data_IF_596834168896
#
_entry.id   IF_596834168896
#
_cell.length_a   1.000
_cell.length_b   1.000
_cell.length_c   1.000
_cell.angle_alpha   90.00
_cell.angle_beta   90.00
_cell.angle_gamma   90.00
#
_symmetry.space_group_name_H-M   'P 1'
#
loop_
_entity.id
_entity.type
_entity.pdbx_description
1 polymer ?
#
# COMPACT_ATOMS: atom_id res chain seq x y z
N UNK A 1 -18.48 12.96 -3.93
CA UNK A 1 -17.87 11.51 -4.50
C UNK A 1 -19.12 10.72 -3.26
N UNK A 2 -19.85 9.95 -3.52
CA UNK A 2 -20.70 8.94 -2.96
C UNK A 2 -19.98 8.12 -3.02
N UNK A 3 -20.61 7.35 -1.13
CA UNK A 3 -19.94 6.60 -0.36
C UNK A 3 -20.45 4.97 -1.25
N UNK A 4 -21.11 5.15 -2.40
CA UNK A 4 -21.39 4.07 -3.39
C UNK A 4 -21.08 4.11 -4.18
N UNK A 5 -19.66 2.74 -4.80
CA UNK A 5 -19.21 3.13 -5.95
C UNK A 5 -19.87 2.91 -7.38
N UNK A 6 -20.79 2.57 -7.22
CA UNK A 6 -22.39 2.19 -8.23
C UNK A 6 -22.72 4.01 -8.94
N UNK A 7 -22.45 5.02 -7.84
CA UNK A 7 -23.13 6.65 -7.84
C UNK A 7 -21.91 7.40 -8.20
N UNK A 8 -20.86 6.60 -8.16
CA UNK A 8 -19.59 7.71 -8.54
C UNK A 8 -19.74 7.28 -10.08
N UNK A 9 -20.25 6.63 -11.03
CA UNK A 9 -20.01 6.00 -12.62
C UNK A 9 -21.04 7.31 -13.20
N UNK A 10 -20.46 7.70 -14.41
CA UNK A 10 -21.18 8.83 -15.14
C UNK A 10 -22.09 8.30 -15.69
N UNK A 11 -23.24 9.45 -14.96
CA UNK A 11 -24.60 9.25 -15.01
C UNK A 11 -25.32 8.26 -14.40
N UNK A 12 -25.12 8.12 -12.84
CA UNK A 12 -25.78 7.12 -12.09
C UNK A 12 -25.76 8.12 -10.59
N UNK A 13 -25.29 9.26 -10.91
CA UNK A 13 -25.21 9.83 -9.39
C UNK A 13 -26.34 10.31 -8.83
N UNK A 14 -27.40 10.20 -9.54
CA UNK A 14 -28.75 10.10 -8.82
C UNK A 14 -29.93 9.54 -8.94
N UNK A 15 -29.21 7.94 -9.65
CA UNK A 15 -30.26 6.74 -9.70
C UNK A 15 -30.64 5.81 -8.30
N UNK A 16 -31.98 6.36 -8.45
CA UNK A 16 -32.72 5.47 -7.42
C UNK A 16 -33.80 4.53 -7.35
N UNK A 17 -34.33 3.94 -8.96
CA UNK A 17 -34.92 2.97 -9.16
C UNK A 17 -34.82 1.51 -8.32
N UNK A 18 -35.70 0.72 -8.78
CA UNK A 18 -35.58 -0.58 -8.30
C UNK A 18 -34.44 -1.44 -9.23
N UNK A 19 -34.20 -1.25 -9.92
CA UNK A 19 -33.63 -1.55 -10.82
C UNK A 19 -32.02 -0.97 -10.90
N UNK A 20 -32.21 -0.08 -10.42
CA UNK A 20 -30.68 0.46 -9.82
C UNK A 20 -30.32 -0.12 -8.95
N UNK A 21 -31.34 0.02 -7.47
CA UNK A 21 -30.92 -1.03 -6.66
C UNK A 21 -30.24 -2.73 -7.01
N UNK A 22 -30.80 -3.07 -8.05
CA UNK A 22 -30.76 -4.38 -8.05
C UNK A 22 -28.88 -4.46 -9.03
N UNK A 23 -29.16 -3.74 -9.39
CA UNK A 23 -27.36 -3.08 -10.56
C UNK A 23 -26.63 -2.51 -9.48
N UNK A 24 -26.73 -1.82 -8.64
CA UNK A 24 -25.95 -1.66 -7.34
C UNK A 24 -24.90 -2.69 -6.22
N UNK A 25 -26.50 -3.74 -6.24
CA UNK A 25 -25.97 -5.05 -5.60
C UNK A 25 -25.21 -5.67 -6.67
N UNK A 26 -25.54 -6.09 -7.51
CA UNK A 26 -24.48 -6.75 -8.72
C UNK A 26 -22.86 -6.03 -8.78
N UNK A 27 -23.68 -4.91 -9.10
CA UNK A 27 -21.78 -3.82 -9.15
C UNK A 27 -20.53 -3.86 -7.73
N UNK A 28 -21.40 -4.06 -6.63
CA UNK A 28 -21.17 -4.04 -5.47
C UNK A 28 -20.33 -5.61 -6.00
N UNK A 29 -20.83 -6.07 -5.95
CA UNK A 29 -20.67 -7.91 -6.29
C UNK A 29 -19.43 -8.27 -6.99
N UNK A 30 -19.72 -7.43 -8.06
CA UNK A 30 -18.62 -7.17 -9.17
C UNK A 30 -17.17 -6.49 -9.13
N UNK A 31 -17.12 -5.70 -7.55
CA UNK A 31 -16.20 -5.18 -7.43
C UNK A 31 -15.64 -6.20 -6.70
N UNK A 32 -16.33 -7.03 -5.39
CA UNK A 32 -15.82 -8.09 -4.55
C UNK A 32 -15.04 -9.20 -5.57
N UNK A 33 -15.70 -9.41 -7.08
CA UNK A 33 -15.37 -10.32 -7.42
C UNK A 33 -14.58 -9.99 -8.70
N UNK A 34 -14.12 -8.93 -9.09
CA UNK A 34 -12.92 -8.30 -9.55
C UNK A 34 -11.76 -8.57 -8.81
N UNK A 35 -11.93 -9.16 -7.44
CA UNK A 35 -11.00 -9.27 -6.26
C UNK A 35 -10.79 -10.80 -6.28
N UNK A 36 -11.58 -11.84 -6.89
CA UNK A 36 -12.16 -12.87 -6.91
C UNK A 36 -12.13 -13.27 -8.32
N UNK A 37 -11.35 -13.30 -9.46
CA UNK A 37 -11.68 -13.92 -10.58
C UNK A 37 -11.94 -15.17 -10.94
N UNK A 38 -13.13 -15.51 -10.45
CA UNK A 38 -13.22 -17.02 -10.68
C UNK A 38 -14.25 -17.36 -11.88
N UNK A 39 -13.66 -17.56 -12.81
CA UNK A 39 -14.10 -18.49 -14.06
C UNK A 39 -14.44 -17.70 -15.19
N UNK A 40 -13.34 -16.96 -16.11
CA UNK A 40 -13.44 -17.36 -17.26
C UNK A 40 -12.98 -18.60 -17.61
N UNK A 41 -14.07 -19.56 -18.32
CA UNK A 41 -13.87 -20.73 -18.92
C UNK A 41 -13.05 -20.69 -20.26
N UNK A 42 -12.34 -21.46 -20.76
CA UNK A 42 -11.32 -21.35 -22.16
C UNK A 42 -10.22 -20.60 -22.08
N UNK A 43 -9.91 -20.29 -23.37
CA UNK A 43 -8.25 -19.76 -23.83
C UNK A 43 -8.39 -18.61 -23.17
N UNK A 44 -9.58 -17.42 -22.79
CA UNK A 44 -9.46 -16.52 -22.55
C UNK A 44 -8.91 -16.60 -21.11
N UNK A 45 -9.49 -17.19 -20.41
CA UNK A 45 -8.76 -17.71 -18.85
C UNK A 45 -7.62 -17.37 -18.56
N UNK A 46 -7.09 -18.93 -19.30
CA UNK A 46 -5.83 -19.16 -19.47
C UNK A 46 -4.92 -18.21 -19.76
N UNK A 47 -5.04 -17.40 -20.78
CA UNK A 47 -4.55 -15.98 -21.15
C UNK A 47 -4.60 -15.10 -20.07
N UNK A 48 -5.78 -14.59 -19.10
CA UNK A 48 -5.74 -13.90 -17.99
C UNK A 48 -4.92 -14.12 -16.92
N UNK A 49 -4.51 -15.16 -16.55
CA UNK A 49 -4.18 -15.78 -15.61
C UNK A 49 -1.94 -15.77 -15.75
N UNK A 50 -1.91 -16.11 -17.19
CA UNK A 50 -1.12 -15.62 -17.91
C UNK A 50 0.04 -14.39 -17.89
N UNK A 51 -1.23 -13.35 -18.09
CA UNK A 51 -1.02 -11.89 -17.90
C UNK A 51 -0.79 -11.44 -16.41
N UNK A 52 -1.91 -11.81 -15.77
CA UNK A 52 -1.42 -11.74 -14.01
C UNK A 52 -0.22 -11.46 -13.49
N UNK A 53 0.12 -13.58 -14.04
CA UNK A 53 2.05 -14.26 -13.42
C UNK A 53 2.77 -13.41 -13.94
N UNK A 54 2.81 -12.51 -15.03
CA UNK A 54 3.96 -11.72 -16.03
C UNK A 54 3.51 -10.25 -15.70
N UNK A 55 2.71 -9.91 -15.29
CA UNK A 55 2.38 -8.52 -14.41
C UNK A 55 3.13 -8.16 -12.95
N UNK A 56 2.73 -9.37 -12.53
CA UNK A 56 3.41 -9.29 -10.66
C UNK A 56 4.77 -9.64 -10.91
N UNK A 57 5.55 -10.48 -11.88
CA UNK A 57 6.83 -10.31 -12.18
C UNK A 57 7.49 -9.27 -12.86
N UNK A 58 6.88 -8.65 -13.95
CA UNK A 58 7.65 -7.23 -14.60
C UNK A 58 7.61 -6.17 -14.05
N UNK A 59 6.06 -5.92 -13.73
CA UNK A 59 5.61 -4.53 -13.14
C UNK A 59 5.83 -4.57 -11.80
N UNK A 60 5.82 -5.44 -11.04
CA UNK A 60 5.75 -5.13 -9.55
C UNK A 60 7.04 -5.50 -9.31
N UNK A 61 7.48 -6.83 -9.00
CA UNK A 61 9.06 -7.39 -8.66
C UNK A 61 10.19 -6.75 -9.49
N UNK A 62 10.47 -6.79 -10.45
CA UNK A 62 11.42 -6.82 -11.51
C UNK A 62 12.07 -5.29 -11.13
N UNK A 63 11.07 -4.25 -11.19
CA UNK A 63 11.45 -2.59 -11.23
C UNK A 63 12.07 -2.82 -9.60
N UNK A 64 11.37 -3.14 -8.55
CA UNK A 64 11.75 -3.14 -7.09
C UNK A 64 13.13 -3.92 -7.19
N UNK A 65 13.72 -4.83 -7.23
CA UNK A 65 14.79 -5.93 -7.30
C UNK A 65 15.33 -4.78 -7.87
N UNK A 66 15.34 -4.10 -9.13
CA UNK A 66 16.19 -3.46 -9.72
C UNK A 66 16.63 -2.41 -8.73
N UNK A 67 15.52 -1.56 -8.47
CA UNK A 67 15.65 -0.52 -7.29
C UNK A 67 16.68 -0.58 -6.03
N UNK A 68 16.27 -1.80 -5.41
CA UNK A 68 16.81 -2.25 -4.38
C UNK A 68 18.12 -3.31 -4.32
N UNK A 69 18.65 -3.26 -5.48
CA UNK A 69 20.17 -4.17 -5.77
C UNK A 69 19.45 -5.66 -5.66
N UNK A 70 18.79 -6.12 -5.49
CA UNK A 70 18.47 -7.36 -5.13
C UNK A 70 18.73 -8.13 -6.54
N UNK A 71 19.70 -9.08 -6.76
CA UNK A 71 20.19 -9.74 -7.29
C UNK A 71 19.02 -11.20 -7.80
N UNK A 72 18.31 -11.22 -8.53
CA UNK A 72 17.88 -12.28 -8.80
C UNK A 72 18.91 -13.43 -9.94
N UNK A 73 19.00 -14.69 -9.37
CA UNK A 73 19.90 -15.62 -10.21
C UNK A 73 19.63 -16.30 -11.60
N UNK A 74 18.80 -15.43 -12.47
CA UNK A 74 18.46 -16.24 -13.24
C UNK A 74 19.95 -15.00 -14.69
N UNK A 75 20.63 -16.50 -14.88
CA UNK A 75 21.64 -16.28 -15.82
C UNK A 75 20.74 -14.96 -17.53
N UNK A 76 21.31 -13.88 -17.19
CA UNK A 76 20.76 -13.61 -18.31
C UNK A 76 21.01 -14.08 -19.41
N UNK A 77 19.85 -14.64 -20.58
CA UNK A 77 20.52 -15.28 -21.89
C UNK A 77 20.73 -14.06 -22.46
N UNK A 78 21.85 -14.50 -22.95
CA UNK A 78 22.56 -13.42 -24.30
C UNK A 78 22.13 -13.91 -25.44
N UNK A 79 20.84 -12.97 -25.44
CA UNK A 79 20.77 -13.15 -27.29
C UNK A 79 21.35 -11.30 -27.74
N UNK A 80 22.36 -11.82 -28.85
CA UNK A 80 23.38 -11.19 -29.98
C UNK A 80 22.29 -9.99 -29.94
N UNK A 81 23.61 -9.04 -29.43
CA UNK A 81 23.33 -7.65 -30.44
C UNK A 81 22.76 -7.69 -31.97
N UNK A 82 21.93 -6.65 -31.81
CA UNK A 82 21.47 -6.23 -32.93
C UNK A 82 20.51 -4.82 -32.52
N UNK A 83 21.71 -3.82 -33.01
CA UNK A 83 21.10 -2.40 -32.75
C UNK A 83 20.16 -1.94 -33.07
N UNK A 84 19.36 -1.50 -32.20
CA UNK A 84 18.00 -0.78 -31.99
C UNK A 84 18.46 0.26 -31.16
N UNK A 85 19.27 1.53 -31.47
CA UNK A 85 19.06 2.40 -30.98
C UNK A 85 17.96 3.06 -31.06
N UNK A 86 16.57 2.78 -30.39
CA UNK A 86 15.54 3.56 -30.17
C UNK A 86 15.07 3.06 -28.90
N UNK A 87 14.63 4.54 -27.88
CA UNK A 87 13.89 3.80 -26.66
C UNK A 87 15.30 4.31 -25.59
N UNK A 88 16.16 4.85 -25.47
CA UNK A 88 17.03 5.01 -24.32
C UNK A 88 16.18 6.07 -23.66
N UNK A 89 15.02 6.28 -23.57
CA UNK A 89 13.91 7.11 -23.01
C UNK A 89 14.14 6.50 -21.49
N UNK A 90 14.79 7.38 -20.36
CA UNK A 90 14.11 7.21 -18.98
C UNK A 90 14.58 7.31 -17.79
N UNK A 91 16.23 6.38 -17.62
CA UNK A 91 17.51 6.35 -16.55
C UNK A 91 16.74 7.04 -15.38
N UNK A 92 16.58 8.83 -15.97
CA UNK A 92 16.20 9.71 -15.11
C UNK A 92 14.91 9.88 -14.33
N UNK A 93 13.88 9.19 -15.14
CA UNK A 93 12.60 8.98 -14.75
C UNK A 93 12.65 7.48 -13.68
N UNK A 94 13.15 6.76 -14.10
CA UNK A 94 13.30 5.89 -13.18
C UNK A 94 13.44 5.98 -11.11
N UNK A 95 14.24 6.46 -11.67
CA UNK A 95 14.40 6.82 -9.79
C UNK A 95 13.77 7.92 -9.19
N UNK A 96 13.06 8.83 -9.98
CA UNK A 96 11.89 9.78 -9.27
C UNK A 96 10.91 8.83 -8.51
N UNK A 97 10.79 7.98 -8.83
CA UNK A 97 9.40 7.40 -8.44
C UNK A 97 9.47 6.08 -7.64
N UNK A 98 10.97 5.88 -7.42
CA UNK A 98 11.67 4.90 -6.45
C UNK A 98 10.90 4.84 -5.37
N UNK A 99 11.20 5.77 -4.75
CA UNK A 99 10.19 5.49 -3.12
C UNK A 99 8.91 5.47 -3.46
N UNK A 100 8.09 6.19 -3.81
CA UNK A 100 6.96 5.59 -4.32
C UNK A 100 6.64 4.67 -4.39
N UNK A 101 7.11 4.16 -5.47
CA UNK A 101 6.56 2.37 -5.88
C UNK A 101 7.48 2.01 -4.42
N UNK A 102 8.47 2.01 -3.47
CA UNK A 102 8.46 0.95 -2.47
C UNK A 102 7.63 1.33 -1.46
N UNK A 103 7.05 2.56 -1.28
CA UNK A 103 6.03 2.82 -0.23
C UNK A 103 4.55 2.09 -0.84
N UNK A 104 4.10 2.05 -1.75
CA UNK A 104 2.63 1.38 -2.04
C UNK A 104 2.94 0.04 -2.74
N UNK A 105 4.11 -0.42 -2.56
CA UNK A 105 4.35 -1.89 -2.55
C UNK A 105 3.87 -2.39 -1.04
N UNK A 106 4.42 -1.95 -0.26
CA UNK A 106 4.16 -2.20 1.63
C UNK A 106 2.59 -1.70 1.56
N UNK A 107 1.55 -1.06 0.96
CA UNK A 107 -0.13 -0.84 1.39
C UNK A 107 -0.45 -2.30 0.47
N UNK A 108 0.01 -2.62 -0.54
CA UNK A 108 -0.64 -3.98 -1.75
C UNK A 108 0.47 -4.44 -1.35
N UNK A 109 1.03 -5.08 -0.61
CA UNK A 109 1.74 -6.15 0.03
C UNK A 109 0.75 -7.26 -0.06
N UNK A 110 -0.27 -7.33 0.73
CA UNK A 110 -1.42 -8.51 1.05
C UNK A 110 -1.97 -8.70 -0.12
N UNK A 111 -2.66 -7.82 -0.91
CA UNK A 111 -2.87 -7.86 -2.31
C UNK A 111 -2.59 -8.60 -3.13
N UNK A 112 -1.18 -8.30 -3.47
CA UNK A 112 -0.27 -9.17 -4.15
C UNK A 112 -0.12 -10.91 -3.68
N UNK A 113 0.02 -11.18 -2.01
CA UNK A 113 -0.11 -12.21 -1.34
C UNK A 113 -1.42 -12.90 -1.90
N UNK A 114 -2.43 -12.36 -1.31
CA UNK A 114 -3.33 -13.07 -2.12
C UNK A 114 -3.86 -13.48 -3.34
N UNK A 115 -3.59 -13.01 -4.14
CA UNK A 115 -3.07 -12.96 -5.44
C UNK A 115 -2.38 -14.50 -5.84
N UNK A 116 -1.44 -14.04 -5.63
CA UNK A 116 -1.20 -15.63 -5.79
C UNK A 116 -0.84 -16.82 -4.87
N UNK A 117 -1.49 -16.72 -3.74
CA UNK A 117 -2.26 -17.95 -3.15
C UNK A 117 -3.58 -18.26 -3.72
N UNK A 118 -4.51 -17.78 -4.30
CA UNK A 118 -5.86 -17.67 -5.05
C UNK A 118 -5.11 -18.54 -6.12
N UNK A 119 -4.35 -17.38 -7.28
CA UNK A 119 -3.67 -18.52 -8.35
C UNK A 119 -2.79 -19.94 -8.24
N UNK A 120 -2.34 -19.56 -7.30
CA UNK A 120 -1.88 -21.35 -7.21
C UNK A 120 -2.59 -22.44 -6.85
N UNK A 121 -4.04 -22.29 -6.30
CA UNK A 121 -4.81 -22.89 -6.08
C UNK A 121 -5.26 -23.77 -7.40
N UNK A 122 -5.28 -22.56 -8.39
CA UNK A 122 -6.01 -23.13 -9.73
C UNK A 122 -4.87 -23.59 -10.81
N UNK A 123 -3.68 -23.18 -10.35
CA UNK A 123 -2.45 -23.66 -11.19
C UNK A 123 -1.44 -24.79 -10.63
N UNK A 124 -1.22 -25.66 -11.44
CA UNK A 124 -0.06 -26.88 -10.89
C UNK A 124 1.24 -26.00 -10.75
N UNK A 125 2.07 -25.73 -10.34
CA UNK A 125 3.64 -25.39 -10.57
C UNK A 125 4.34 -25.56 -11.23
N UNK A 126 4.97 -24.88 -12.32
CA UNK A 126 5.84 -24.92 -12.80
C UNK A 126 5.01 -25.41 -14.59
N UNK A 127 3.68 -25.17 -14.96
CA UNK A 127 3.08 -25.46 -15.93
C UNK A 127 3.37 -24.72 -17.01
N UNK A 128 3.80 -24.70 -18.18
CA UNK A 128 4.54 -24.21 -19.65
C UNK A 128 2.79 -23.17 -20.00
N UNK A 129 3.23 -21.66 -20.00
CA UNK A 129 2.39 -20.82 -20.22
C UNK A 129 1.65 -21.08 -22.18
N UNK A 130 0.67 -21.85 -21.93
CA UNK A 130 0.03 -21.69 -23.37
C UNK A 130 -0.20 -20.49 -23.87
N UNK A 131 0.57 -21.25 -25.75
CA UNK A 131 0.58 -20.57 -26.82
C UNK A 131 -0.75 -20.41 -27.22
N UNK A 132 -1.25 -18.83 -27.02
CA UNK A 132 -2.61 -18.40 -27.56
C UNK A 132 -2.82 -18.04 -29.27
N UNK A 133 -4.01 -18.42 -29.77
CA UNK A 133 -3.81 -18.40 -31.45
C UNK A 133 -3.52 -16.94 -31.98
N UNK A 134 -3.47 -16.01 -30.85
CA UNK A 134 -3.33 -14.62 -31.74
C UNK A 134 -1.59 -14.12 -31.52
N UNK A 135 -1.23 -15.19 -30.30
CA UNK A 135 0.53 -15.09 -30.23
C UNK A 135 1.03 -15.20 -31.51
N UNK A 136 2.05 -14.65 -31.92
CA UNK A 136 3.11 -14.77 -33.13
C UNK A 136 4.52 -14.10 -33.18
N UNK A 137 4.67 -14.13 -34.16
CA UNK A 137 6.17 -13.23 -33.97
C UNK A 137 6.56 -12.44 -33.84
N UNK A 138 6.81 -12.25 -32.40
CA UNK A 138 6.75 -10.53 -31.77
C UNK A 138 5.76 -10.49 -30.56
N UNK A 139 5.10 -10.94 -30.59
CA UNK A 139 3.79 -10.67 -29.39
C UNK A 139 4.33 -12.07 -28.38
N UNK A 140 4.84 -12.91 -28.70
CA UNK A 140 4.66 -14.44 -28.11
C UNK A 140 5.21 -14.27 -26.21
N UNK A 141 4.24 -14.46 -25.46
CA UNK A 141 4.48 -14.38 -23.72
C UNK A 141 5.32 -15.68 -23.68
N UNK A 142 6.49 -15.96 -24.06
CA UNK A 142 6.69 -17.42 -23.42
C UNK A 142 7.53 -17.51 -22.23
N UNK A 143 7.00 -18.82 -21.30
CA UNK A 143 7.41 -19.04 -20.21
C UNK A 143 6.96 -19.88 -18.81
N UNK A 144 6.83 -20.17 -17.77
CA UNK A 144 5.98 -20.59 -16.89
C UNK A 144 5.57 -20.58 -15.78
N UNK A 145 4.49 -20.80 -15.11
CA UNK A 145 3.81 -20.52 -14.34
C UNK A 145 4.29 -20.33 -13.00
N UNK A 146 5.12 -19.82 -12.07
CA UNK A 146 6.01 -19.79 -11.03
C UNK A 146 5.72 -19.06 -9.66
N UNK A 147 4.08 -19.21 -9.28
CA UNK A 147 3.87 -18.76 -7.81
C UNK A 147 4.79 -18.82 -6.99
N UNK A 148 5.12 -20.30 -6.42
CA UNK A 148 5.97 -20.11 -4.97
C UNK A 148 7.55 -19.08 -5.13
N UNK A 149 7.98 -18.77 -6.16
CA UNK A 149 9.60 -18.11 -6.66
C UNK A 149 9.00 -16.72 -6.67
N UNK A 150 7.73 -16.35 -6.95
CA UNK A 150 7.19 -14.54 -6.96
C UNK A 150 7.04 -14.85 -5.75
N UNK A 151 6.12 -15.48 -5.02
CA UNK A 151 6.02 -15.12 -3.18
C UNK A 151 7.53 -15.11 -2.84
N UNK A 152 8.43 -15.78 -3.14
CA UNK A 152 9.47 -15.90 -2.11
C UNK A 152 10.24 -14.43 -2.72
N UNK A 153 10.32 -14.01 -4.04
CA UNK A 153 11.25 -12.43 -4.47
C UNK A 153 10.29 -11.26 -3.71
N UNK A 154 8.42 -11.51 -3.60
CA UNK A 154 7.87 -10.37 -3.42
C UNK A 154 8.45 -10.56 -1.08
N UNK A 155 8.19 -11.29 -0.79
CA UNK A 155 8.75 -11.41 0.49
C UNK A 155 10.16 -10.49 0.86
N UNK A 156 10.83 -11.23 -0.14
CA UNK A 156 11.96 -10.28 -0.07
C UNK A 156 12.45 -9.33 -0.33
N UNK A 157 11.95 -8.43 -1.32
CA UNK A 157 11.35 -7.23 -1.73
C UNK A 157 11.11 -6.78 -0.04
N UNK A 158 9.78 -7.46 0.22
CA UNK A 158 9.41 -6.48 1.79
C UNK A 158 10.07 -6.42 2.19
N UNK A 159 10.64 -7.48 2.74
CA UNK A 159 11.81 -7.35 3.98
C UNK A 159 13.31 -6.52 3.63
N UNK A 160 13.38 -6.40 2.18
CA UNK A 160 14.51 -5.46 2.16
C UNK A 160 13.83 -3.62 2.65
N UNK A 161 12.74 -3.56 2.03
CA UNK A 161 12.09 -2.45 2.03
C UNK A 161 12.09 -1.98 3.56
N UNK A 162 11.69 -2.70 4.30
CA UNK A 162 11.77 -2.97 6.14
C UNK A 162 12.92 -2.61 6.79
N UNK A 163 13.90 -3.35 6.17
CA UNK A 163 15.51 -2.96 6.95
C UNK A 163 15.95 -2.14 6.33
N UNK A 164 15.48 -1.45 4.36
CA UNK A 164 16.03 0.26 4.51
C UNK A 164 15.39 0.55 5.69
N UNK A 165 14.01 0.95 5.85
CA UNK A 165 13.68 1.99 6.71
C UNK A 165 13.93 2.03 8.26
N UNK A 166 14.30 0.74 8.30
CA UNK A 166 15.14 0.23 9.79
C UNK A 166 16.66 1.35 10.04
N UNK A 167 17.15 0.90 8.99
CA UNK A 167 18.70 1.66 8.39
C UNK A 167 18.63 3.23 8.26
N UNK A 168 17.24 3.48 8.14
CA UNK A 168 17.50 5.33 8.57
C UNK A 168 17.55 5.59 10.01
N UNK A 169 17.49 4.78 11.10
CA UNK A 169 18.02 5.36 12.06
C UNK A 169 19.16 5.42 12.21
N UNK A 170 19.97 4.42 12.24
CA UNK A 170 21.65 4.42 12.26
C UNK A 170 21.93 5.49 11.95
N UNK A 171 21.46 5.84 10.36
CA UNK A 171 22.26 7.10 9.58
C UNK A 171 21.58 7.90 10.08
N UNK A 172 20.41 8.58 11.21
CA UNK A 172 19.71 9.46 11.43
C UNK A 172 20.53 10.15 12.64
N UNK A 173 21.24 8.87 13.17
CA UNK A 173 21.58 9.62 14.47
C UNK A 173 23.49 9.46 13.94
N UNK A 174 23.77 9.24 12.88
CA UNK A 174 25.57 9.04 12.31
C UNK A 174 24.94 10.92 11.73
N UNK A 175 24.20 11.27 10.75
CA UNK A 175 23.77 12.70 10.44
C UNK A 175 22.91 13.30 11.64
N UNK A 176 22.90 13.17 12.91
CA UNK A 176 22.53 14.04 13.87
C UNK A 176 23.82 14.45 14.66
N UNK A 177 24.96 13.58 14.56
CA UNK A 177 26.62 13.11 14.93
C UNK A 177 27.34 13.99 14.64
N UNK A 178 27.00 14.23 13.12
CA UNK A 178 27.56 15.00 12.02
C UNK A 178 27.04 16.40 11.87
N UNK A 179 26.39 16.70 12.89
CA UNK A 179 25.42 17.96 12.38
C UNK A 179 25.12 18.28 11.47
N UNK A 180 24.32 17.48 10.50
CA UNK A 180 23.85 17.46 9.06
C UNK A 180 22.99 18.64 8.84
N UNK A 181 22.75 19.46 8.08
CA UNK A 181 21.27 20.46 8.33
C UNK A 181 20.30 20.18 8.20
N UNK A 182 20.03 18.60 7.43
CA UNK A 182 18.63 18.05 7.69
C UNK A 182 18.47 17.19 9.09
N UNK A 183 19.24 17.03 10.12
CA UNK A 183 18.80 16.67 11.63
C UNK A 183 18.31 17.75 12.17
N UNK A 184 19.29 18.97 12.02
CA UNK A 184 18.70 20.10 12.41
C UNK A 184 17.49 20.78 12.08
N UNK A 185 16.73 20.40 10.49
CA UNK A 185 15.55 20.93 9.95
C UNK A 185 14.56 20.02 11.00
N UNK A 186 14.55 18.88 10.41
CA UNK A 186 13.53 17.40 11.00
C UNK A 186 13.35 18.29 12.78
N UNK A 187 14.44 18.44 13.35
CA UNK A 187 14.49 18.81 14.60
C UNK A 187 14.06 20.35 14.96
N UNK A 188 13.92 20.75 14.61
CA UNK A 188 12.82 22.15 14.26
C UNK A 188 11.41 22.16 13.84
N UNK A 189 11.42 20.94 12.79
CA UNK A 189 10.49 20.74 12.56
C UNK A 189 9.49 20.39 13.61
N UNK A 190 10.33 19.41 14.06
CA UNK A 190 9.30 18.45 15.85
C UNK A 190 8.87 19.68 15.99
N UNK A 191 9.61 20.48 17.05
CA UNK A 191 9.93 21.43 18.06
C UNK A 191 8.20 22.05 17.29
N UNK A 192 8.31 22.71 16.30
CA UNK A 192 7.36 23.09 15.87
C UNK A 192 5.91 22.85 15.72
N UNK A 193 5.70 21.16 14.93
CA UNK A 193 5.02 20.58 15.19
C UNK A 193 4.43 20.36 16.65
N UNK A 194 5.10 19.98 17.46
CA UNK A 194 4.48 19.74 19.06
C UNK A 194 4.19 20.83 19.49
N UNK A 195 4.60 22.62 19.42
CA UNK A 195 4.43 23.17 19.85
C UNK A 195 2.94 23.89 19.64
N UNK A 196 2.71 23.40 18.09
CA UNK A 196 1.45 24.06 17.73
C UNK A 196 0.62 22.63 17.96
N UNK A 197 0.46 21.59 18.41
CA UNK A 197 -0.56 20.89 18.95
C UNK A 197 -0.80 21.10 20.20
N UNK A 198 0.05 21.59 20.94
CA UNK A 198 -0.11 21.46 22.82
C UNK A 198 -0.38 23.06 22.60
N UNK A 199 -0.50 24.09 21.66
CA UNK A 199 -1.36 25.76 20.97
C UNK A 199 -2.77 25.29 20.78
N UNK A 200 -3.12 24.32 20.14
CA UNK A 200 -4.12 23.98 19.73
C UNK A 200 -5.10 23.40 21.28
N UNK A 201 -4.62 22.85 22.44
CA UNK A 201 -4.88 22.12 23.61
C UNK A 201 -5.71 20.98 22.56
N UNK A 202 -4.81 19.85 21.82
CA UNK A 202 -5.66 18.89 20.96
C UNK A 202 -4.94 17.93 21.95
N UNK A 203 -5.89 17.22 22.99
CA UNK A 203 -5.94 16.26 23.74
C UNK A 203 -5.44 14.91 23.29
N UNK A 204 -6.32 14.92 21.62
CA UNK A 204 -6.00 13.80 20.96
C UNK A 204 -5.22 13.12 20.55
N UNK A 205 -4.03 13.79 20.56
CA UNK A 205 -2.33 14.20 19.59
C UNK A 205 -1.40 14.48 20.81
N UNK A 206 -0.52 13.04 20.92
CA UNK A 206 0.65 13.31 21.62
C UNK A 206 1.80 12.87 20.80
N UNK A 207 2.68 13.81 20.70
CA UNK A 207 4.46 13.72 19.70
C UNK A 207 5.37 13.91 20.36
N UNK A 208 6.16 12.88 20.30
CA UNK A 208 7.62 12.28 20.67
C UNK A 208 8.85 11.76 19.97
N UNK A 209 9.70 12.47 20.65
CA UNK A 209 10.64 11.42 19.74
C UNK A 209 11.41 10.45 20.64
N UNK A 210 11.38 9.50 19.45
CA UNK A 210 12.18 8.25 20.37
C UNK A 210 13.61 8.23 20.38
N UNK A 211 14.07 8.06 21.93
CA UNK A 211 15.50 8.16 21.87
C UNK A 211 16.12 9.87 21.60
N UNK A 212 15.42 10.83 21.77
CA UNK A 212 15.64 11.81 20.92
C UNK A 212 16.51 11.65 19.88
N UNK A 213 15.81 10.85 18.91
CA UNK A 213 16.16 10.65 17.48
C UNK A 213 15.48 11.28 16.33
N UNK A 214 15.58 12.90 16.09
CA UNK A 214 15.17 13.73 15.03
C UNK A 214 14.47 12.49 13.68
N UNK A 215 15.10 11.48 13.36
CA UNK A 215 14.38 10.62 12.58
C UNK A 215 13.36 9.34 12.94
N UNK A 216 13.11 9.38 14.31
CA UNK A 216 11.90 8.28 14.55
C UNK A 216 11.08 9.33 15.57
N UNK A 217 9.84 9.27 14.94
CA UNK A 217 8.83 10.01 16.13
C UNK A 217 7.88 9.42 16.37
N UNK A 218 7.77 9.40 17.56
CA UNK A 218 6.31 8.37 18.14
C UNK A 218 5.22 9.14 17.94
N UNK A 219 4.12 8.88 17.18
CA UNK A 219 2.67 9.68 17.79
C UNK A 219 2.06 9.03 17.98
N UNK A 220 1.00 9.37 18.87
CA UNK A 220 0.25 8.58 19.65
C UNK A 220 -1.08 9.50 18.71
N UNK A 221 -2.12 8.78 18.82
CA UNK A 221 -3.33 9.13 18.55
C UNK A 221 -4.77 8.62 19.80
N UNK A 222 -5.39 9.57 20.12
CA UNK A 222 -6.34 9.18 21.36
C UNK A 222 -7.52 9.44 20.30
N UNK A 223 -8.28 8.33 20.40
CA UNK A 223 -9.61 8.23 19.63
C UNK A 223 -10.67 9.33 20.32
N UNK A 224 -11.64 9.65 19.32
CA UNK A 224 -12.04 11.06 19.94
C UNK A 224 -13.22 10.34 20.35
N UNK A 225 -14.39 11.03 21.60
CA UNK A 225 -15.39 10.95 21.47
C UNK A 225 -16.64 10.51 20.35
N UNK A 226 -17.14 9.78 20.55
CA UNK A 226 -18.52 9.45 19.56
C UNK A 226 -18.31 9.17 17.88
N UNK A 227 -16.82 8.31 18.37
CA UNK A 227 -16.50 7.80 16.81
C UNK A 227 -16.16 6.24 16.90
N UNK A 228 -16.15 5.71 15.79
CA UNK A 228 -15.47 4.11 15.68
C UNK A 228 -14.37 3.80 16.81
N UNK A 229 -13.28 4.50 17.16
CA UNK A 229 -12.28 4.86 17.51
C UNK A 229 -12.26 5.03 19.08
N UNK A 230 -13.24 5.42 19.37
CA UNK A 230 -13.83 5.86 21.13
C UNK A 230 -13.01 5.55 21.97
N UNK A 231 -12.03 6.13 22.73
CA UNK A 231 -11.56 5.27 23.94
C UNK A 231 -10.36 4.56 23.32
N UNK A 232 -9.59 4.43 22.32
CA UNK A 232 -8.62 3.59 21.76
C UNK A 232 -7.04 4.45 21.57
N UNK A 233 -6.33 4.10 22.08
CA UNK A 233 -4.89 4.51 21.81
C UNK A 233 -4.06 3.79 21.19
N UNK A 234 -3.82 4.64 20.33
CA UNK A 234 -2.85 3.85 18.93
C UNK A 234 -1.72 5.22 18.96
N UNK A 235 -0.95 3.98 18.74
CA UNK A 235 0.98 4.52 18.74
C UNK A 235 1.67 3.98 17.65
N UNK A 236 1.80 5.03 16.78
CA UNK A 236 2.36 5.08 15.65
C UNK A 236 4.26 5.51 15.51
N UNK A 237 4.59 4.55 15.01
CA UNK A 237 6.05 4.94 14.66
C UNK A 237 6.36 5.39 13.33
N UNK A 238 7.05 6.88 13.16
CA UNK A 238 7.12 7.57 11.42
C UNK A 238 8.96 7.41 11.63
N UNK A 239 8.86 6.79 10.71
CA UNK A 239 10.22 6.79 10.09
C UNK A 239 11.15 7.88 9.15
N UNK A 240 11.82 8.08 9.23
CA UNK A 240 12.14 9.69 8.29
C UNK A 240 13.32 9.09 7.77
N UNK A 241 13.72 9.31 6.48
CA UNK A 241 14.88 9.17 5.62
C UNK A 241 15.87 9.70 5.93
N UNK A 242 17.24 10.48 5.57
CA UNK A 242 18.30 10.97 5.33
C UNK A 242 18.07 12.31 4.57
N UNK A 243 17.24 11.17 3.68
CA UNK A 243 16.96 11.92 2.39
C UNK A 243 15.87 12.76 2.09
N UNK A 244 14.89 13.30 2.74
CA UNK A 244 13.47 13.61 3.31
C UNK A 244 13.35 15.33 2.51
N UNK A 245 12.73 15.35 1.61
CA UNK A 245 11.67 14.92 1.18
C UNK A 245 11.79 14.32 -0.38
N UNK A 246 13.06 13.85 -0.46
CA UNK A 246 13.18 13.04 -2.14
C UNK A 246 12.48 11.46 -1.41
N UNK A 247 13.07 11.29 -0.24
CA UNK A 247 12.15 10.12 0.26
C UNK A 247 11.15 10.26 1.45
N UNK A 248 9.55 10.25 1.30
CA UNK A 248 9.04 10.17 2.20
C UNK A 248 8.77 9.39 3.27
N UNK A 249 8.21 10.13 4.71
CA UNK A 249 8.36 9.03 5.63
C UNK A 249 7.36 7.55 5.37
N UNK A 250 7.98 6.49 6.37
CA UNK A 250 7.41 5.45 6.80
C UNK A 250 6.42 5.49 7.89
N UNK A 251 5.15 4.91 8.32
CA UNK A 251 4.36 4.98 9.04
C UNK A 251 3.90 3.64 9.70
N UNK A 252 4.08 3.37 10.68
CA UNK A 252 3.57 2.09 11.20
C UNK A 252 3.04 2.05 12.68
N UNK A 253 1.34 1.30 12.83
CA UNK A 253 1.62 1.66 14.14
C UNK A 253 1.86 0.20 14.52
N UNK A 254 2.47 0.31 15.65
CA UNK A 254 2.66 -0.65 16.96
C UNK A 254 1.84 -1.38 17.63
N UNK A 255 0.71 -1.13 17.39
CA UNK A 255 -0.83 -1.85 18.12
C UNK A 255 -1.51 -2.28 16.93
N UNK A 256 -1.35 -3.90 16.66
CA UNK A 256 -2.76 -3.81 15.49
C UNK A 256 -4.41 -3.82 15.35
N UNK A 257 -4.48 -2.98 14.44
CA UNK A 257 -5.62 -2.32 14.07
C UNK A 257 -6.31 -2.71 12.84
N UNK A 258 -7.43 -3.58 12.56
CA UNK A 258 -8.18 -3.48 11.86
C UNK A 258 -9.34 -2.67 11.36
N UNK A 259 -8.54 -1.75 10.05
CA UNK A 259 -8.59 -0.41 9.35
C UNK A 259 -8.53 -0.69 8.08
N UNK A 260 -9.32 0.28 6.98
CA UNK A 260 -9.21 -0.02 5.84
C UNK A 260 -8.27 0.66 5.73
N UNK A 261 -7.43 1.78 5.71
CA UNK A 261 -6.19 2.31 5.69
C UNK A 261 -4.93 1.59 6.51
N UNK A 262 -5.06 1.12 7.39
CA UNK A 262 -3.99 0.12 7.73
C UNK A 262 -3.42 -1.35 7.05
N UNK A 263 -2.54 -1.65 6.83
CA UNK A 263 -2.17 -3.05 6.10
C UNK A 263 -1.96 -3.88 7.48
N UNK A 264 -2.40 -5.18 6.72
CA UNK A 264 -1.91 -6.34 8.14
C UNK A 264 -0.54 -6.36 8.74
N UNK A 265 0.51 -5.59 7.62
CA UNK A 265 1.93 -5.47 8.23
C UNK A 265 2.17 -4.24 9.12
N UNK A 266 0.54 -3.31 9.57
CA UNK A 266 0.71 -2.10 10.29
C UNK A 266 0.66 -0.90 9.37
N UNK A 267 1.39 -1.26 8.83
CA UNK A 267 1.74 0.09 7.58
C UNK A 267 0.24 0.65 7.22
N UNK A 268 0.84 2.05 7.75
CA UNK A 268 -0.66 3.39 7.11
C UNK A 268 -0.49 3.78 5.84
N UNK A 269 -1.37 3.81 5.42
CA UNK A 269 -1.94 4.23 4.01
C UNK A 269 -2.39 6.13 4.34
N UNK A 270 -1.67 6.80 4.17
CA UNK A 270 -2.19 8.19 3.68
C UNK A 270 -1.98 9.33 3.15
N UNK A 271 -2.32 10.17 2.78
CA UNK A 271 -1.91 10.93 1.15
C UNK A 271 -1.69 12.53 2.19
N UNK A 272 -0.09 13.14 2.20
CA UNK A 272 -0.03 14.32 2.57
C UNK A 272 -0.75 15.43 1.32
N UNK A 273 -0.82 16.90 2.03
CA UNK A 273 -1.56 17.93 0.46
C UNK A 273 0.15 18.08 -0.07
N UNK A 274 1.19 17.94 1.23
CA UNK A 274 2.04 18.86 0.57
C UNK A 274 3.34 17.64 1.24
N UNK A 275 4.42 16.95 0.40
CA UNK A 275 5.01 16.19 1.14
C UNK A 275 6.51 16.81 1.51
N UNK A 276 6.84 18.08 1.17
CA UNK A 276 7.80 18.94 1.95
C UNK A 276 7.68 19.09 3.44
N UNK A 277 6.96 18.88 4.10
CA UNK A 277 6.91 18.99 5.32
C UNK A 277 6.14 17.93 6.48
N UNK A 278 6.68 17.95 7.54
CA UNK A 278 6.14 16.99 8.43
C UNK A 278 5.04 17.48 8.78
N UNK A 279 4.92 18.35 9.28
CA UNK A 279 3.05 18.70 9.66
C UNK A 279 1.94 18.00 8.77
N UNK A 280 2.11 18.52 7.25
CA UNK A 280 0.85 17.80 6.67
C UNK A 280 0.93 16.13 6.76
N UNK A 281 2.23 15.70 6.81
CA UNK A 281 2.15 14.11 6.75
C UNK A 281 1.48 13.72 8.40
N UNK A 282 1.77 14.61 9.32
CA UNK A 282 0.83 14.24 10.64
C UNK A 282 -0.60 14.79 10.50
N UNK A 283 -0.75 16.15 9.89
CA UNK A 283 -2.41 16.52 9.71
C UNK A 283 -2.71 15.38 8.62
N UNK A 284 -2.78 14.55 7.74
CA UNK A 284 -3.04 13.68 6.69
C UNK A 284 -2.95 11.97 7.64
N UNK A 285 -2.04 12.00 8.73
CA UNK A 285 -2.07 10.59 9.54
C UNK A 285 -3.16 10.76 10.24
N UNK A 286 -4.08 12.13 10.98
CA UNK A 286 -5.05 11.77 11.20
C UNK A 286 -6.03 12.20 10.95
N UNK A 287 -6.25 12.84 9.45
CA UNK A 287 -7.61 12.85 8.68
C UNK A 287 -7.28 11.25 8.27
N UNK A 288 -6.19 10.42 7.86
CA UNK A 288 -6.31 9.09 7.33
C UNK A 288 -7.37 8.12 8.24
N UNK A 289 -7.91 8.68 9.78
CA UNK A 289 -7.61 7.70 10.61
C UNK A 289 -9.20 8.10 11.47
N UNK A 290 -9.51 9.23 11.22
CA UNK A 290 -10.70 10.12 11.80
C UNK A 290 -12.16 9.94 10.42
N UNK A 291 -11.46 9.68 9.33
CA UNK A 291 -12.38 9.11 7.96
C UNK A 291 -12.80 8.14 8.36
N UNK A 292 -14.41 8.31 8.71
CA UNK A 292 -15.57 7.37 8.95
C UNK A 292 -15.97 6.57 7.88
N UNK A 293 -16.64 7.67 7.15
CA UNK A 293 -16.82 7.42 5.93
C UNK A 293 -16.24 7.55 4.36
N UNK A 294 -14.95 6.79 3.72
CA UNK A 294 -14.49 7.25 2.78
C UNK A 294 -15.24 7.15 1.30
N UNK A 295 -15.17 7.69 0.75
CA UNK A 295 -15.94 6.97 -0.76
C UNK A 295 -14.73 6.33 -1.04
N UNK A 296 -15.46 5.23 -1.97
CA UNK A 296 -14.62 4.11 -2.71
C UNK A 296 -13.48 4.45 -3.73
N UNK A 297 -12.15 4.43 -2.81
CA UNK A 297 -10.79 4.71 -3.98
C UNK A 297 -10.08 3.30 -4.20
N UNK A 298 -9.98 2.68 -4.97
CA UNK A 298 -8.80 1.64 -4.81
C UNK A 298 -7.77 1.79 -4.43
N UNK A 299 -6.92 3.14 -5.16
CA UNK A 299 -6.16 3.39 -4.60
C UNK A 299 -5.50 3.41 -3.10
N UNK A 300 -6.69 3.22 -2.41
CA UNK A 300 -6.55 3.70 -0.92
C UNK A 300 -6.58 1.69 -0.22
N UNK A 301 -6.79 1.02 -1.01
CA UNK A 301 -7.11 -0.23 -0.21
C UNK A 301 -5.96 -1.39 0.21
N UNK A 302 -5.93 -0.51 1.45
CA UNK A 302 -4.27 -1.25 1.91
C UNK A 302 -4.46 -3.03 2.41
N UNK A 303 -6.34 -2.68 2.96
CA UNK A 303 -6.71 -4.15 3.62
C UNK A 303 -7.58 -4.71 3.00
N UNK A 304 -7.65 -5.39 2.49
CA UNK A 304 -8.08 -6.65 1.38
C UNK A 304 -9.73 -6.82 1.94
N UNK A 305 -9.49 -7.31 3.64
CA UNK A 305 -10.40 -7.60 4.26
C UNK A 305 -11.43 -6.65 5.13
N UNK A 306 -10.77 -5.63 5.44
CA UNK A 306 -11.21 -4.86 5.75
C UNK A 306 -12.05 -3.82 4.91
N UNK A 307 -11.52 -3.79 3.57
CA UNK A 307 -12.29 -2.74 2.34
C UNK A 307 -13.36 -4.29 2.00
N UNK A 308 -13.48 -5.09 1.77
CA UNK A 308 -14.38 -6.33 1.74
C UNK A 308 -15.99 -6.16 2.80
N UNK A 309 -15.28 -5.93 3.95
CA UNK A 309 -16.50 -6.05 4.51
C UNK A 309 -17.06 -4.44 4.80
N UNK A 310 -16.18 -3.44 4.46
CA UNK A 310 -16.34 -2.56 5.07
C UNK A 310 -17.53 -1.41 3.99
N UNK A 311 -17.14 -1.76 2.14
CA UNK A 311 -18.00 -1.86 1.44
C UNK A 311 -18.85 -2.66 1.14
N UNK A 312 -18.93 -4.01 1.78
CA UNK A 312 -19.94 -4.80 1.43
C UNK A 312 -21.20 -4.59 1.63
N UNK A 313 -22.03 -6.04 1.85
CA UNK A 313 -22.68 -5.76 2.23
C UNK A 313 -23.73 -5.38 3.88
N UNK A 314 -24.62 -4.36 4.68
CA UNK A 314 -25.23 -4.16 5.68
C UNK A 314 -24.64 -4.96 6.73
N UNK A 315 -24.66 -6.04 6.51
CA UNK A 315 -24.24 -7.30 7.53
C UNK A 315 -22.70 -7.53 7.48
N UNK A 316 -21.73 -7.37 6.26
CA UNK A 316 -20.30 -6.83 6.40
C UNK A 316 -20.40 -5.71 7.22
N UNK A 317 -20.44 -4.79 7.16
CA UNK A 317 -20.52 -3.83 7.64
C UNK A 317 -20.25 -3.59 9.42
N UNK A 318 -21.39 -4.33 9.73
CA UNK A 318 -21.41 -4.73 11.14
C UNK A 318 -20.21 -5.38 11.24
N UNK A 319 -19.93 -6.83 10.69
CA UNK A 319 -18.58 -7.35 11.02
C UNK A 319 -17.28 -6.57 10.93
N UNK A 320 -17.40 -5.29 9.89
CA UNK A 320 -16.30 -4.70 10.07
C UNK A 320 -15.92 -3.91 11.43
N UNK A 321 -17.28 -3.57 11.85
CA UNK A 321 -17.34 -2.79 12.83
C UNK A 321 -17.02 -3.44 14.61
N UNK A 322 -17.63 -4.45 14.45
CA UNK A 322 -17.28 -5.29 15.46
C UNK A 322 -15.96 -5.97 15.65
N UNK A 323 -15.19 -6.07 14.32
CA UNK A 323 -13.90 -6.19 14.33
C UNK A 323 -12.71 -5.12 14.36
N UNK A 324 -12.95 -3.81 14.37
CA UNK A 324 -12.58 -2.78 14.68
C UNK A 324 -12.63 -2.76 16.11
N UNK A 325 -13.91 -2.62 16.57
CA UNK A 325 -13.91 -2.55 18.00
C UNK A 325 -13.08 -3.45 19.08
N UNK A 326 -12.91 -4.63 18.40
CA UNK A 326 -11.68 -5.64 19.08
C UNK A 326 -10.48 -5.36 19.02
N UNK A 327 -9.98 -4.36 17.94
CA UNK A 327 -8.82 -4.37 17.65
C UNK A 327 -9.02 -3.09 18.51
N UNK A 328 -9.32 -1.86 19.06
CA UNK A 328 -9.46 -0.74 19.64
C UNK A 328 -9.47 -0.94 21.22
N UNK A 329 -10.42 -2.02 21.85
CA UNK A 329 -10.27 -2.75 23.26
C UNK A 329 -8.66 -3.22 23.20
N UNK A 330 -8.19 -3.87 21.86
CA UNK A 330 -6.66 -4.55 22.38
C UNK A 330 -5.68 -3.64 22.08
N UNK A 331 -6.27 -1.93 22.03
CA UNK A 331 -4.96 -1.14 21.75
C UNK A 331 -4.83 -0.61 23.38
N UNK A 332 -5.80 -0.85 23.84
CA UNK A 332 -5.58 0.02 25.22
C UNK A 332 -5.17 -1.26 26.37
N UNK A 333 -4.72 -2.27 25.90
CA UNK A 333 -4.09 -3.31 26.64
C UNK A 333 -2.58 -3.52 26.32
#
# INVERSE_FOLDING_TARGET
MSNNPYENEPGYDQRKTKEDESNMKSYAAKVVQLSNCFALDGLTGLYVIKIRHECLRLAVIEPLESALGIRTGAKTCSSNAVDNEELNLGDDTSTKFCDLRKRRFLWYFESYIRTINAAEKETSGKRAFETMPFEGLGNEMAGHFNYPDLRQRLVQVRDKIIDETHSWLAEGLYSKKQELGIAASLQRQYEQCAEDFRRQKNFTISLSLVGGNPFLWEFTYFGRPMTYLDGGIFKFKIYLSSRFPDEEPRVFIESPLFHIRVSPLGVLCYIPQRADEMRFHIEAIVAAMEEESPPYDPRTTVNPEATQLFWGSPENRKQYHRALRRSVEKSIE
#
